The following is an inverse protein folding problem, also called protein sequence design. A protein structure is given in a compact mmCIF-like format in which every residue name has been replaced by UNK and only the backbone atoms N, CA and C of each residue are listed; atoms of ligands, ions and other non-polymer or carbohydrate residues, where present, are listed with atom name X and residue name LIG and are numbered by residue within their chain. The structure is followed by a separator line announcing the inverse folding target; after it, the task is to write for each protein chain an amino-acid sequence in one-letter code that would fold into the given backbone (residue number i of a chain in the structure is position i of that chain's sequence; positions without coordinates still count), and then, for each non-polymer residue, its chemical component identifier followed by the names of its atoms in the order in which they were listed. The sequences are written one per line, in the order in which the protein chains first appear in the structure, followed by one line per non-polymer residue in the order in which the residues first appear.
data_IF_347386864527
#
_entry.id   IF_347386864527
#
_cell.length_a   1.000
_cell.length_b   1.000
_cell.length_c   1.000
_cell.angle_alpha   90.00
_cell.angle_beta   90.00
_cell.angle_gamma   90.00
#
_symmetry.space_group_name_H-M   'P 1'
#
loop_
_entity.id
_entity.type
_entity.pdbx_description
1 polymer ?
#
# COMPACT_ATOMS: atom_id res chain seq x y z
N UNK A 1 23.22 -10.28 15.87
CA UNK A 1 24.76 -10.90 15.99
C UNK A 1 24.15 -12.90 15.69
N UNK A 2 24.35 -13.29 14.61
CA UNK A 2 24.15 -14.72 14.50
C UNK A 2 25.12 -15.69 15.85
N UNK A 3 24.25 -16.36 17.05
CA UNK A 3 25.61 -16.50 17.30
C UNK A 3 26.17 -17.90 17.16
N UNK A 4 27.56 -17.82 16.64
CA UNK A 4 28.39 -18.47 16.48
C UNK A 4 27.87 -19.88 16.66
N UNK A 5 27.79 -20.73 15.48
CA UNK A 5 27.16 -22.46 15.93
C UNK A 5 28.29 -22.70 16.36
N UNK A 6 27.38 -23.25 17.88
CA UNK A 6 28.46 -24.74 18.36
C UNK A 6 28.47 -26.29 17.52
N UNK A 7 29.45 -26.25 17.26
CA UNK A 7 29.34 -27.83 16.09
C UNK A 7 28.74 -28.92 17.37
N UNK A 8 27.77 -29.11 16.28
CA UNK A 8 27.22 -30.68 16.75
C UNK A 8 27.61 -31.54 16.18
N UNK A 9 27.52 -32.79 16.82
CA UNK A 9 27.53 -34.21 16.27
C UNK A 9 26.61 -34.71 15.74
N UNK A 10 25.19 -34.37 16.39
CA UNK A 10 24.02 -34.99 16.52
C UNK A 10 23.58 -34.05 16.90
N UNK A 11 21.94 -34.01 16.10
CA UNK A 11 20.48 -32.70 16.32
C UNK A 11 19.44 -33.74 16.33
N UNK A 12 18.68 -33.45 17.49
CA UNK A 12 17.16 -34.25 17.90
C UNK A 12 16.13 -33.62 17.33
N UNK A 13 14.51 -33.83 17.04
CA UNK A 13 13.72 -33.52 16.96
C UNK A 13 13.72 -32.40 17.73
N UNK A 14 13.27 -31.11 16.87
CA UNK A 14 12.35 -29.49 17.69
C UNK A 14 13.69 -28.82 18.27
N UNK A 15 15.26 -29.65 16.81
CA UNK A 15 16.29 -28.16 17.26
C UNK A 15 16.57 -27.54 16.06
N UNK A 16 16.91 -26.13 16.26
CA UNK A 16 17.46 -25.43 15.34
C UNK A 16 18.69 -26.05 15.17
N UNK A 17 18.76 -26.06 13.51
CA UNK A 17 20.11 -26.11 13.03
C UNK A 17 20.22 -25.31 11.88
N UNK A 18 21.93 -25.71 11.75
CA UNK A 18 22.72 -24.64 10.68
C UNK A 18 23.74 -26.01 9.80
N UNK A 19 22.74 -26.84 8.77
CA UNK A 19 23.55 -27.81 8.05
C UNK A 19 24.32 -27.17 6.90
N UNK A 20 25.53 -27.34 7.10
CA UNK A 20 26.35 -27.19 5.27
C UNK A 20 26.26 -28.73 5.05
N UNK A 21 26.11 -28.78 3.72
CA UNK A 21 26.25 -30.02 2.38
C UNK A 21 27.86 -29.69 1.91
N UNK A 22 28.09 -31.09 1.07
CA UNK A 22 29.40 -31.23 0.18
C UNK A 22 28.41 -30.86 -0.76
N UNK A 23 27.51 -30.88 -0.95
CA UNK A 23 26.64 -30.41 -2.19
C UNK A 23 25.33 -30.19 -2.12
N UNK A 24 24.42 -29.04 -2.84
CA UNK A 24 23.33 -28.70 -2.80
C UNK A 24 22.80 -27.85 -3.92
N UNK A 25 21.31 -28.19 -4.01
CA UNK A 25 20.58 -27.47 -5.37
C UNK A 25 19.58 -26.30 -5.20
N UNK A 26 19.74 -26.04 -3.57
CA UNK A 26 19.53 -25.16 -2.98
C UNK A 26 20.32 -23.29 -3.07
N UNK A 27 19.64 -22.51 -3.54
CA UNK A 27 20.19 -21.48 -4.37
C UNK A 27 19.90 -20.17 -2.87
N UNK A 28 21.16 -19.97 -2.02
CA UNK A 28 21.64 -19.09 -1.36
C UNK A 28 21.01 -17.57 -1.52
N UNK A 29 20.73 -17.12 -0.36
CA UNK A 29 20.33 -15.62 -0.91
C UNK A 29 21.42 -14.82 -0.94
N UNK A 30 21.15 -13.65 -1.76
CA UNK A 30 22.01 -12.96 -2.31
C UNK A 30 21.23 -12.09 -3.61
N UNK A 31 22.33 -11.09 -3.49
CA UNK A 31 21.52 -9.60 -5.00
C UNK A 31 19.93 -9.54 -4.64
N UNK A 32 19.10 -9.66 -3.24
CA UNK A 32 17.92 -8.81 -2.99
C UNK A 32 16.82 -10.44 -3.09
N UNK A 33 17.23 -11.36 -3.59
CA UNK A 33 17.04 -12.85 -4.14
C UNK A 33 16.87 -13.49 -2.65
N UNK A 34 15.49 -14.29 -1.89
CA UNK A 34 15.64 -14.88 -1.11
C UNK A 34 15.88 -16.36 -1.12
N UNK A 35 16.84 -16.60 0.15
CA UNK A 35 17.22 -18.15 -0.36
C UNK A 35 16.11 -19.25 -0.38
N UNK A 36 16.72 -20.41 -1.15
CA UNK A 36 15.25 -21.78 -1.57
C UNK A 36 15.13 -21.61 0.81
N UNK A 37 14.54 -22.52 0.13
CA UNK A 37 13.37 -23.14 1.49
C UNK A 37 13.00 -25.08 1.07
N UNK A 38 13.02 -25.54 1.83
CA UNK A 38 12.77 -27.47 1.67
C UNK A 38 12.83 -28.15 2.58
N UNK A 39 13.30 -29.71 2.18
CA UNK A 39 13.73 -30.18 3.40
C UNK A 39 15.11 -31.22 3.06
N UNK A 40 15.91 -31.20 3.70
CA UNK A 40 16.79 -32.55 3.92
C UNK A 40 16.34 -33.71 4.68
N UNK A 41 16.50 -34.64 3.64
CA UNK A 41 15.92 -36.06 3.98
C UNK A 41 17.21 -36.84 4.36
N UNK A 42 17.30 -37.13 5.81
CA UNK A 42 18.34 -38.35 6.59
C UNK A 42 17.85 -39.50 6.58
N UNK A 43 19.07 -40.29 7.12
CA UNK A 43 18.43 -41.45 7.21
C UNK A 43 17.31 -42.44 8.20
N UNK A 44 17.64 -41.29 9.45
CA UNK A 44 17.11 -41.16 10.47
C UNK A 44 16.11 -40.32 10.96
N UNK A 45 16.08 -38.96 10.09
CA UNK A 45 15.21 -37.73 10.52
C UNK A 45 15.43 -36.86 9.51
N UNK A 46 14.09 -35.84 9.37
CA UNK A 46 14.07 -35.03 8.66
C UNK A 46 14.59 -33.44 9.09
N UNK A 47 14.94 -32.83 8.50
CA UNK A 47 15.12 -31.08 8.96
C UNK A 47 14.44 -30.27 7.89
N UNK A 48 13.42 -29.34 8.04
CA UNK A 48 12.97 -28.24 7.14
C UNK A 48 13.52 -27.06 7.16
N UNK A 49 14.19 -27.10 6.06
CA UNK A 49 15.03 -25.82 6.00
C UNK A 49 14.55 -24.51 5.38
N UNK A 50 13.99 -23.62 6.22
CA UNK A 50 13.77 -21.92 6.47
C UNK A 50 13.80 -21.23 5.46
N UNK A 51 15.57 -21.15 5.48
CA UNK A 51 16.68 -20.24 4.38
C UNK A 51 17.72 -20.97 4.00
N UNK A 52 18.06 -20.52 3.00
CA UNK A 52 19.93 -20.55 2.86
C UNK A 52 20.30 -19.67 2.54
N UNK A 53 21.60 -20.02 2.75
CA UNK A 53 22.95 -18.24 3.24
C UNK A 53 24.17 -18.51 2.48
N UNK A 54 24.94 -17.66 2.10
CA UNK A 54 26.30 -18.15 1.74
C UNK A 54 26.97 -17.51 2.45
N UNK A 55 27.73 -18.50 3.17
CA UNK A 55 28.74 -18.11 4.11
C UNK A 55 30.21 -17.50 3.29
N UNK A 56 30.49 -16.47 4.52
CA UNK A 56 32.15 -15.89 3.70
C UNK A 56 33.41 -16.58 3.01
N UNK A 57 33.61 -17.65 3.15
CA UNK A 57 34.19 -18.84 2.94
C UNK A 57 33.14 -19.38 1.23
N UNK A 58 32.07 -19.05 1.23
CA UNK A 58 31.93 -19.13 -0.01
C UNK A 58 30.74 -21.18 0.26
N UNK A 59 30.64 -21.39 1.33
CA UNK A 59 29.97 -22.41 1.42
C UNK A 59 28.75 -22.16 1.36
N UNK A 60 27.50 -22.87 1.17
CA UNK A 60 25.59 -22.73 1.68
C UNK A 60 25.46 -23.18 2.74
N UNK A 61 25.22 -22.15 3.56
CA UNK A 61 24.09 -22.86 5.12
C UNK A 61 22.74 -22.95 4.62
N UNK A 62 22.45 -24.15 5.29
CA UNK A 62 20.78 -24.37 5.23
C UNK A 62 20.34 -24.01 6.84
N UNK A 63 19.38 -23.10 7.05
CA UNK A 63 18.92 -22.88 8.23
C UNK A 63 17.24 -23.43 8.28
N UNK A 64 17.33 -24.28 9.59
CA UNK A 64 16.05 -24.46 9.68
C UNK A 64 16.05 -25.57 11.13
N UNK A 65 14.87 -26.32 11.04
CA UNK A 65 14.77 -27.45 12.59
C UNK A 65 14.78 -28.91 12.40
N UNK A 66 15.31 -29.46 12.82
CA UNK A 66 14.97 -30.91 13.04
C UNK A 66 13.58 -31.04 13.13
N UNK A 67 12.72 -31.51 12.07
CA UNK A 67 11.02 -31.95 11.91
C UNK A 67 11.05 -33.52 12.55
N UNK A 68 11.56 -34.22 12.31
CA UNK A 68 11.44 -35.57 12.90
C UNK A 68 13.03 -36.15 12.98
N UNK A 69 13.06 -37.08 13.96
CA UNK A 69 13.92 -37.87 14.54
C UNK A 69 15.30 -37.61 14.85
N UNK A 70 16.47 -38.09 14.02
CA UNK A 70 17.97 -37.00 14.41
C UNK A 70 18.59 -37.35 12.79
N UNK A 71 19.43 -36.16 13.14
CA UNK A 71 20.51 -36.26 11.93
C UNK A 71 22.10 -36.20 12.84
N UNK A 72 22.91 -36.96 12.06
CA UNK A 72 24.42 -36.73 12.26
C UNK A 72 25.46 -36.30 11.40
N UNK A 73 25.88 -35.20 11.76
CA UNK A 73 27.48 -35.22 10.89
C UNK A 73 27.91 -36.73 10.07
N UNK A 74 28.14 -36.40 8.39
CA UNK A 74 28.27 -37.44 7.68
C UNK A 74 27.31 -38.33 7.46
N UNK A 75 25.83 -38.38 7.48
CA UNK A 75 25.05 -38.58 7.23
C UNK A 75 24.56 -38.38 5.83
N UNK A 76 24.41 -39.28 4.70
CA UNK A 76 24.35 -39.31 3.63
C UNK A 76 22.50 -38.37 2.87
N UNK A 77 22.15 -37.23 2.58
CA UNK A 77 20.74 -36.60 2.87
C UNK A 77 20.62 -36.83 1.09
N UNK A 78 19.35 -37.03 0.74
CA UNK A 78 18.98 -36.15 -0.27
C UNK A 78 18.00 -35.18 0.14
N UNK A 79 17.67 -33.82 -0.77
CA UNK A 79 16.92 -32.79 -0.63
C UNK A 79 15.73 -32.71 -1.85
N UNK A 80 14.62 -32.14 -0.85
CA UNK A 80 13.25 -31.25 -1.55
C UNK A 80 13.49 -30.10 -1.73
N UNK A 81 13.64 -29.65 -2.69
CA UNK A 81 13.42 -28.71 -2.91
C UNK A 81 11.74 -27.67 -2.61
N UNK A 82 11.26 -26.36 -1.74
CA UNK A 82 10.30 -25.72 -2.51
C UNK A 82 10.25 -25.21 -3.95
N UNK A 83 9.79 -26.18 -5.03
CA UNK A 83 9.98 -25.66 -6.14
C UNK A 83 8.64 -24.97 -6.23
N UNK A 84 7.78 -24.64 -5.98
CA UNK A 84 6.62 -23.65 -6.12
C UNK A 84 7.03 -22.37 -5.94
N UNK A 85 7.21 -22.17 -4.60
CA UNK A 85 8.11 -20.99 -3.81
C UNK A 85 9.17 -20.53 -4.72
N UNK A 86 10.08 -21.75 -4.96
CA UNK A 86 11.57 -21.25 -6.02
C UNK A 86 11.02 -20.49 -7.40
N UNK A 87 9.96 -21.38 -7.94
CA UNK A 87 9.50 -20.72 -9.26
C UNK A 87 8.99 -18.98 -9.26
N UNK A 88 7.84 -18.94 -8.16
CA UNK A 88 7.22 -17.67 -8.07
C UNK A 88 8.87 -16.76 -7.59
N UNK A 89 9.51 -17.29 -7.08
CA UNK A 89 11.00 -15.93 -6.81
C UNK A 89 11.93 -15.79 -8.59
N UNK A 90 11.50 -16.99 -9.37
CA UNK A 90 12.16 -16.87 -10.28
C UNK A 90 11.22 -15.96 -11.42
N UNK A 91 9.84 -16.18 -11.19
CA UNK A 91 8.97 -15.03 -11.96
C UNK A 91 9.61 -13.90 -11.82
N UNK A 92 9.24 -13.36 -10.09
CA UNK A 92 9.52 -12.26 -9.83
C UNK A 92 11.16 -11.57 -9.81
N UNK A 93 11.80 -12.58 -9.71
CA UNK A 93 13.25 -12.08 -10.19
C UNK A 93 13.19 -11.60 -11.63
N UNK A 94 12.51 -12.72 -12.66
CA UNK A 94 12.62 -12.30 -14.29
C UNK A 94 12.18 -11.12 -14.66
N UNK A 95 10.79 -10.50 -13.75
CA UNK A 95 10.08 -9.47 -13.95
C UNK A 95 11.17 -8.16 -13.42
N UNK A 96 11.96 -8.37 -12.57
CA UNK A 96 12.93 -7.13 -12.19
C UNK A 96 13.49 -6.94 -13.37
N UNK A 97 14.43 -7.59 -13.90
CA UNK A 97 14.96 -7.46 -15.47
C UNK A 97 14.10 -6.64 -16.25
N UNK A 98 12.97 -7.35 -16.43
CA UNK A 98 12.05 -6.70 -17.17
C UNK A 98 11.50 -5.08 -17.19
N UNK A 99 11.04 -5.13 -15.66
CA UNK A 99 11.16 -3.60 -14.99
C UNK A 99 12.42 -2.47 -14.86
N UNK A 100 13.85 -3.13 -15.07
CA UNK A 100 14.92 -2.31 -15.29
C UNK A 100 15.02 -1.80 -16.24
N UNK A 101 14.82 -2.73 -17.16
CA UNK A 101 15.20 -2.21 -19.13
C UNK A 101 13.94 -1.34 -19.56
N UNK A 102 12.49 -1.39 -18.76
CA UNK A 102 11.14 -0.65 -19.29
C UNK A 102 11.68 0.60 -18.27
N UNK A 103 11.80 0.65 -16.89
CA UNK A 103 12.07 1.81 -16.64
C UNK A 103 13.36 3.08 -17.37
N UNK A 104 14.32 2.54 -17.63
CA UNK A 104 15.31 2.90 -18.42
C UNK A 104 15.00 3.55 -19.70
N UNK A 105 13.92 2.62 -20.71
CA UNK A 105 13.00 3.21 -21.87
C UNK A 105 12.23 4.68 -21.34
N UNK A 106 12.00 4.10 -20.08
CA UNK A 106 10.87 5.46 -20.33
C UNK A 106 11.18 6.25 -19.35
N UNK A 107 11.90 6.37 -18.55
CA UNK A 107 12.10 7.26 -17.30
C UNK A 107 13.92 8.00 -18.13
N UNK A 108 14.52 7.47 -18.76
CA UNK A 108 15.99 7.80 -18.98
C UNK A 108 16.86 7.03 -18.75
N UNK A 109 18.30 6.58 -18.90
CA UNK A 109 19.85 5.65 -19.02
C UNK A 109 20.20 6.32 -17.86
N UNK A 110 19.73 7.24 -16.65
CA UNK A 110 20.38 7.27 -15.40
C UNK A 110 19.37 6.68 -14.37
N UNK A 111 18.72 5.46 -15.02
CA UNK A 111 18.19 4.72 -13.74
C UNK A 111 18.51 3.35 -14.00
N UNK A 112 19.51 3.14 -12.22
CA UNK A 112 20.23 2.40 -12.16
C UNK A 112 19.97 1.76 -10.47
N UNK A 113 19.83 0.70 -10.66
CA UNK A 113 19.83 -0.36 -9.22
C UNK A 113 20.47 0.48 -8.28
N UNK A 114 19.61 0.85 -6.85
CA UNK A 114 20.06 1.18 -5.93
C UNK A 114 19.77 0.12 -4.63
N UNK A 115 18.57 -0.81 -4.77
CA UNK A 115 18.26 -1.70 -3.76
C UNK A 115 17.30 -2.82 -4.84
N UNK A 116 17.12 -3.65 -4.23
CA UNK A 116 15.98 -4.75 -4.95
C UNK A 116 15.61 -5.69 -3.81
N UNK A 117 14.44 -6.53 -3.58
CA UNK A 117 14.18 -7.48 -2.95
C UNK A 117 13.52 -8.39 -4.01
N UNK A 118 13.48 -9.82 -4.23
CA UNK A 118 13.00 -10.84 -4.77
C UNK A 118 12.30 -11.99 -4.20
N UNK A 119 10.88 -12.14 -3.47
CA UNK A 119 10.45 -12.92 -2.83
C UNK A 119 9.24 -13.62 -3.78
N UNK A 120 8.87 -14.55 -2.61
CA UNK A 120 7.86 -15.10 -3.66
C UNK A 120 6.00 -14.40 -4.06
N UNK A 121 5.97 -13.95 -2.67
CA UNK A 121 5.13 -12.76 -2.78
C UNK A 121 5.18 -11.55 -3.70
N UNK A 122 6.20 -11.24 -4.04
CA UNK A 122 6.41 -9.90 -4.52
C UNK A 122 8.13 -9.55 -4.89
N UNK A 123 7.93 -8.62 -5.89
CA UNK A 123 9.48 -7.80 -5.66
C UNK A 123 9.30 -6.41 -5.49
N UNK A 124 10.43 -6.13 -5.07
CA UNK A 124 10.80 -4.38 -4.88
C UNK A 124 11.93 -3.97 -5.87
N UNK A 125 11.76 -3.14 -6.37
CA UNK A 125 12.80 -2.75 -7.06
C UNK A 125 13.47 -1.03 -6.68
N UNK A 126 14.00 -0.66 -5.79
CA UNK A 126 14.78 0.43 -5.42
C UNK A 126 15.67 1.38 -6.70
N UNK A 127 15.54 2.59 -7.60
CA UNK A 127 15.89 3.06 -8.61
C UNK A 127 16.61 4.04 -8.20
N UNK A 128 17.70 4.98 -9.18
CA UNK A 128 18.02 6.30 -9.32
C UNK A 128 16.77 7.02 -9.96
N UNK A 129 16.11 7.96 -9.38
CA UNK A 129 15.45 8.94 -10.30
C UNK A 129 15.08 10.02 -9.27
N UNK A 130 14.75 11.18 -10.14
CA UNK A 130 14.63 12.69 -9.09
C UNK A 130 13.30 12.93 -8.76
N UNK A 131 12.45 12.50 -9.74
CA UNK A 131 10.66 12.80 -9.25
C UNK A 131 10.33 11.63 -9.35
N UNK A 132 9.10 12.12 -8.51
CA UNK A 132 8.19 10.95 -8.52
C UNK A 132 7.21 10.38 -10.34
N UNK A 133 7.08 9.19 -10.44
CA UNK A 133 7.08 8.61 -11.48
C UNK A 133 5.70 8.79 -11.97
N UNK A 134 5.25 9.38 -12.87
CA UNK A 134 3.95 9.68 -13.25
C UNK A 134 2.97 8.71 -13.41
N UNK A 135 1.55 8.72 -13.26
CA UNK A 135 0.40 7.56 -13.37
C UNK A 135 0.94 7.05 -14.83
N UNK A 136 1.12 7.90 -15.67
CA UNK A 136 0.76 7.57 -17.08
C UNK A 136 2.20 7.21 -17.77
N UNK A 137 3.54 7.35 -17.05
CA UNK A 137 4.92 6.75 -16.95
C UNK A 137 4.80 5.25 -16.20
N UNK A 138 4.23 5.11 -15.45
CA UNK A 138 3.95 3.63 -14.60
C UNK A 138 3.01 2.90 -15.13
N UNK A 139 2.26 3.18 -16.05
CA UNK A 139 1.16 2.53 -16.75
C UNK A 139 2.24 1.89 -18.26
N UNK A 140 2.40 3.07 -19.05
CA UNK A 140 3.39 2.88 -19.68
C UNK A 140 4.49 2.09 -19.33
N UNK A 141 5.57 1.42 -18.25
CA UNK A 141 6.15 0.51 -17.67
C UNK A 141 5.62 -0.87 -17.36
N UNK A 142 4.25 -0.92 -17.32
CA UNK A 142 3.62 -2.39 -17.09
C UNK A 142 3.30 -2.77 -18.16
N UNK A 143 3.21 -1.94 -19.20
CA UNK A 143 2.84 -2.51 -20.36
C UNK A 143 3.57 -2.84 -21.41
N UNK A 144 4.97 -2.22 -21.05
CA UNK A 144 6.07 -2.72 -21.84
C UNK A 144 6.39 -4.42 -21.28
N UNK A 145 6.28 -4.28 -20.19
CA UNK A 145 6.67 -5.74 -19.65
C UNK A 145 5.87 -6.37 -19.97
N UNK A 146 4.55 -6.36 -19.30
CA UNK A 146 3.73 -7.34 -19.92
C UNK A 146 3.46 -7.83 -21.61
N UNK A 147 4.03 -6.72 -22.21
CA UNK A 147 4.08 -7.03 -23.97
C UNK A 147 5.27 -8.18 -24.01
N UNK A 148 6.27 -8.13 -23.17
CA UNK A 148 7.46 -8.76 -23.04
C UNK A 148 7.05 -10.16 -22.74
N UNK A 149 6.29 -10.36 -21.77
CA UNK A 149 5.55 -11.66 -20.97
C UNK A 149 4.61 -12.17 -22.24
N UNK A 150 3.89 -11.29 -22.96
CA UNK A 150 3.05 -12.17 -24.04
C UNK A 150 3.60 -12.24 -24.98
N UNK A 151 4.78 -11.64 -25.58
CA UNK A 151 6.02 -12.13 -26.59
C UNK A 151 6.46 -13.71 -26.29
N UNK A 152 6.65 -13.73 -25.41
CA UNK A 152 6.75 -15.31 -24.60
C UNK A 152 8.25 -15.73 -25.22
N UNK A 153 9.44 -14.98 -24.99
CA UNK A 153 10.40 -14.83 -25.25
C UNK A 153 11.42 -16.00 -24.56
N UNK A 154 11.97 -16.96 -24.89
CA UNK A 154 13.10 -17.83 -24.51
C UNK A 154 13.94 -17.18 -23.45
N UNK A 155 14.95 -17.10 -22.51
CA UNK A 155 15.64 -16.63 -21.74
C UNK A 155 17.16 -17.40 -22.45
N UNK A 156 18.33 -16.19 -22.83
CA UNK A 156 19.25 -17.37 -23.08
C UNK A 156 20.24 -16.79 -21.92
N UNK A 157 20.59 -17.83 -21.26
CA UNK A 157 21.44 -17.84 -20.10
C UNK A 157 22.80 -18.61 -20.16
N UNK A 158 23.80 -17.96 -19.94
CA UNK A 158 25.01 -18.25 -20.64
C UNK A 158 26.61 -17.98 -19.00
N UNK A 159 27.20 -19.23 -18.99
CA UNK A 159 28.27 -18.34 -18.67
C UNK A 159 29.57 -18.28 -19.50
N UNK A 160 30.17 -16.87 -18.87
CA UNK A 160 31.35 -16.25 -19.89
C UNK A 160 32.31 -15.84 -19.31
N UNK A 161 33.46 -15.19 -19.85
CA UNK A 161 34.01 -14.86 -19.35
C UNK A 161 33.89 -13.18 -19.21
N UNK A 162 33.90 -12.58 -18.10
CA UNK A 162 33.45 -10.95 -17.17
C UNK A 162 33.73 -10.25 -18.98
N UNK A 163 34.67 -10.00 -19.24
CA UNK A 163 35.57 -9.11 -20.74
C UNK A 163 34.41 -9.61 -21.96
N UNK A 164 34.25 -10.69 -22.12
CA UNK A 164 33.48 -11.15 -23.42
C UNK A 164 31.60 -10.83 -23.09
N UNK A 165 30.90 -10.64 -21.72
CA UNK A 165 29.70 -10.36 -20.98
C UNK A 165 29.96 -8.21 -21.11
N UNK A 166 30.66 -7.78 -20.80
CA UNK A 166 30.78 -7.04 -21.20
C UNK A 166 31.04 -5.93 -22.66
N UNK A 167 31.43 -6.58 -23.15
CA UNK A 167 31.81 -5.97 -24.88
C UNK A 167 30.85 -7.01 -25.74
N UNK A 168 29.89 -7.64 -24.73
CA UNK A 168 28.49 -7.73 -25.62
C UNK A 168 27.31 -7.13 -25.10
N UNK A 169 27.53 -6.01 -24.22
CA UNK A 169 26.79 -5.03 -23.32
C UNK A 169 26.31 -5.41 -22.15
N UNK A 170 26.29 -6.41 -21.66
CA UNK A 170 25.63 -7.06 -20.27
C UNK A 170 25.59 -6.15 -19.15
N UNK A 171 24.80 -5.88 -18.84
CA UNK A 171 24.93 -4.63 -17.46
C UNK A 171 25.34 -5.35 -16.23
N UNK A 172 26.08 -4.38 -15.45
CA UNK A 172 26.91 -4.86 -14.14
C UNK A 172 25.66 -3.89 -12.89
N UNK A 173 26.07 -4.83 -12.10
CA UNK A 173 25.09 -4.34 -10.70
C UNK A 173 26.21 -3.54 -10.09
N UNK A 174 26.09 -2.09 -9.57
CA UNK A 174 27.01 -1.25 -9.41
C UNK A 174 27.23 -1.66 -7.72
N UNK A 175 29.05 -1.89 -7.64
CA UNK A 175 29.06 -1.79 -6.10
C UNK A 175 29.40 -3.46 -5.91
N UNK A 176 28.95 -4.45 -6.91
CA UNK A 176 29.46 -6.32 -6.44
C UNK A 176 30.54 -6.31 -7.07
N UNK A 177 31.40 -7.20 -7.13
CA UNK A 177 32.56 -8.11 -6.97
C UNK A 177 32.23 -9.45 -7.97
N UNK A 178 32.65 -8.84 -9.50
CA UNK A 178 32.28 -10.41 -10.30
C UNK A 178 33.73 -10.80 -10.16
N UNK A 179 33.47 -12.57 -10.53
CA UNK A 179 34.59 -13.01 -10.78
C UNK A 179 34.97 -13.05 -12.15
N UNK A 180 36.11 -13.90 -12.41
CA UNK A 180 36.90 -13.93 -13.73
C UNK A 180 35.32 -14.73 -14.91
N UNK A 181 34.92 -15.76 -14.63
CA UNK A 181 33.30 -15.95 -15.18
C UNK A 181 32.37 -15.60 -14.74
N UNK A 182 31.47 -14.85 -15.30
CA UNK A 182 30.22 -13.94 -14.64
C UNK A 182 29.23 -15.02 -15.35
N UNK A 183 28.05 -15.53 -14.60
CA UNK A 183 26.73 -15.77 -15.31
C UNK A 183 26.09 -14.38 -15.90
N UNK A 184 25.41 -14.90 -17.01
CA UNK A 184 24.99 -13.72 -18.01
C UNK A 184 22.99 -14.26 -18.26
N UNK A 185 22.29 -13.47 -17.37
CA UNK A 185 20.59 -13.42 -18.22
C UNK A 185 20.28 -12.52 -19.37
N UNK A 186 20.09 -13.08 -20.51
CA UNK A 186 19.48 -12.25 -21.63
C UNK A 186 18.41 -12.49 -21.90
N UNK A 187 17.41 -11.52 -21.77
CA UNK A 187 15.79 -11.50 -22.74
C UNK A 187 16.18 -11.31 -23.98
N UNK A 188 16.35 -11.78 -25.37
CA UNK A 188 16.97 -11.45 -26.11
C UNK A 188 16.27 -10.07 -27.06
N UNK A 189 17.16 -8.82 -27.23
CA UNK A 189 16.66 -7.94 -27.63
C UNK A 189 16.10 -6.62 -26.53
N UNK A 190 15.86 -6.95 -25.32
CA UNK A 190 15.40 -6.24 -24.37
C UNK A 190 16.44 -5.86 -22.95
N UNK A 191 17.01 -7.06 -22.56
CA UNK A 191 17.73 -7.02 -21.41
C UNK A 191 18.85 -8.00 -21.25
N UNK A 192 19.87 -7.34 -20.67
CA UNK A 192 20.96 -8.43 -21.02
C UNK A 192 21.89 -8.05 -19.16
N UNK A 193 22.10 -8.85 -18.15
CA UNK A 193 22.34 -8.43 -17.28
C UNK A 193 23.32 -9.51 -16.31
N UNK A 194 24.28 -9.29 -15.55
CA UNK A 194 25.19 -9.98 -14.84
C UNK A 194 24.42 -10.48 -13.81
N UNK A 195 23.96 -11.80 -13.84
CA UNK A 195 23.07 -12.02 -12.60
C UNK A 195 22.93 -13.95 -12.18
N UNK A 196 23.40 -13.87 -10.76
CA UNK A 196 23.55 -15.44 -10.37
C UNK A 196 22.33 -15.79 -9.92
N UNK A 197 20.95 -15.34 -9.73
CA UNK A 197 19.57 -15.67 -9.43
C UNK A 197 19.53 -16.43 -10.59
N UNK A 198 17.60 -16.91 -9.57
CA UNK A 198 16.86 -17.93 -10.29
C UNK A 198 16.19 -17.22 -11.19
N UNK A 199 16.02 -17.81 -12.61
CA UNK A 199 14.98 -17.02 -13.72
C UNK A 199 14.32 -18.25 -14.16
N UNK A 200 13.13 -18.07 -14.98
CA UNK A 200 12.33 -18.65 -15.76
C UNK A 200 12.78 -19.07 -17.20
N UNK A 201 12.55 -20.33 -17.70
CA UNK A 201 12.90 -20.45 -19.04
C UNK A 201 12.80 -19.76 -20.36
N UNK A 202 11.26 -18.74 -20.16
CA UNK A 202 10.49 -17.90 -20.81
C UNK A 202 9.71 -16.95 -20.14
N UNK A 203 9.61 -15.49 -20.85
CA UNK A 203 9.14 -14.66 -20.06
C UNK A 203 7.76 -15.01 -19.94
N UNK A 204 6.90 -15.76 -20.55
CA UNK A 204 5.90 -16.45 -20.72
C UNK A 204 5.15 -16.94 -19.47
N UNK A 205 6.13 -17.61 -18.85
CA UNK A 205 6.13 -18.18 -17.14
C UNK A 205 5.36 -17.64 -16.48
N UNK A 206 5.78 -15.82 -16.22
CA UNK A 206 5.62 -14.87 -15.52
C UNK A 206 4.30 -14.98 -15.34
N UNK A 207 3.10 -15.49 -16.50
CA UNK A 207 1.92 -14.77 -16.27
C UNK A 207 1.35 -13.60 -16.38
N UNK A 208 1.16 -12.49 -15.91
CA UNK A 208 1.35 -11.29 -16.12
C UNK A 208 2.02 -10.58 -14.72
N UNK A 209 2.29 -8.97 -15.34
CA UNK A 209 2.70 -8.43 -14.23
C UNK A 209 2.23 -7.20 -13.74
N UNK A 210 1.83 -6.75 -12.43
CA UNK A 210 1.13 -5.42 -11.80
C UNK A 210 1.65 -4.62 -11.18
N UNK A 211 2.09 -3.31 -11.09
CA UNK A 211 2.95 -2.84 -10.25
C UNK A 211 1.68 -2.51 -9.01
N UNK A 212 2.16 -2.39 -7.86
CA UNK A 212 1.29 -2.16 -6.78
C UNK A 212 1.54 -0.57 -6.34
N UNK A 213 3.10 -0.71 -6.15
CA UNK A 213 3.00 0.89 -5.67
C UNK A 213 3.97 1.76 -6.06
N UNK A 214 4.36 2.91 -6.32
CA UNK A 214 5.53 4.05 -5.90
C UNK A 214 5.36 4.93 -5.33
N UNK A 215 6.71 4.53 -4.63
CA UNK A 215 7.12 5.60 -3.26
C UNK A 215 8.72 5.96 -3.55
N UNK A 216 8.95 7.17 -2.67
CA UNK A 216 10.33 7.87 -2.48
C UNK A 216 10.69 7.15 -1.22
N UNK A 217 12.26 6.60 -1.43
CA UNK A 217 12.75 5.64 -0.64
C UNK A 217 13.51 6.75 0.27
N UNK A 218 14.60 8.07 -0.30
CA UNK A 218 15.22 8.96 -0.18
C UNK A 218 15.46 10.05 -1.38
N UNK A 219 16.42 10.49 -0.94
CA UNK A 219 16.55 11.49 -2.05
C UNK A 219 17.25 10.82 -3.23
N UNK A 220 16.45 11.24 -4.31
CA UNK A 220 16.92 10.80 -5.80
C UNK A 220 16.58 9.59 -5.82
N UNK A 221 16.15 8.60 -4.72
CA UNK A 221 15.91 7.11 -4.71
C UNK A 221 14.14 7.08 -5.19
N UNK A 222 13.98 6.15 -6.14
CA UNK A 222 12.71 5.60 -6.02
C UNK A 222 12.25 4.36 -6.07
N UNK A 223 11.20 3.90 -5.41
CA UNK A 223 10.50 2.41 -5.26
C UNK A 223 9.83 2.34 -5.91
N UNK A 224 9.53 0.95 -6.42
CA UNK A 224 8.39 0.32 -7.06
C UNK A 224 8.23 -0.81 -6.41
N UNK A 225 6.82 -1.46 -6.19
CA UNK A 225 6.86 -2.80 -5.83
C UNK A 225 5.62 -3.04 -6.89
N UNK A 226 6.20 -4.54 -7.40
CA UNK A 226 5.02 -4.93 -7.84
C UNK A 226 5.30 -6.88 -7.74
N UNK A 227 3.97 -7.18 -8.48
CA UNK A 227 3.76 -8.67 -8.28
C UNK A 227 3.69 -9.07 -9.58
N UNK A 228 4.06 -10.63 -9.80
CA UNK A 228 3.54 -11.67 -10.84
C UNK A 228 2.93 -12.91 -10.80
N UNK A 229 2.18 -13.41 -11.80
CA UNK A 229 1.39 -14.39 -11.64
C UNK A 229 0.28 -14.86 -11.10
N UNK A 230 0.69 -15.79 -9.78
CA UNK A 230 -0.76 -16.09 -8.51
C UNK A 230 -0.95 -14.63 -7.77
N UNK A 231 0.30 -13.63 -7.32
CA UNK A 231 0.04 -12.07 -6.71
C UNK A 231 -0.43 -11.28 -7.66
N UNK A 232 -0.56 -11.37 -8.98
CA UNK A 232 -1.65 -10.60 -10.16
C UNK A 232 -3.31 -10.92 -9.91
N UNK A 233 -3.38 -12.42 -9.82
CA UNK A 233 -4.40 -12.78 -9.56
C UNK A 233 -5.55 -12.75 -8.51
N UNK A 234 -4.12 -12.81 -7.32
CA UNK A 234 -4.99 -12.69 -5.88
C UNK A 234 -5.00 -11.14 -5.94
N UNK A 235 -4.33 -10.12 -6.36
CA UNK A 235 -4.68 -8.34 -6.63
C UNK A 235 -6.14 -8.14 -7.27
N UNK A 236 -6.06 -8.56 -7.96
CA UNK A 236 -7.54 -8.72 -9.24
C UNK A 236 -8.52 -8.93 -8.11
N UNK A 237 -8.63 -10.21 -7.63
CA UNK A 237 -9.90 -10.66 -6.81
C UNK A 237 -9.55 -10.01 -5.23
N UNK A 238 -8.89 -9.40 -4.98
CA UNK A 238 -9.03 -8.52 -3.67
C UNK A 238 -9.53 -6.75 -4.29
N UNK A 239 -9.31 -6.57 -5.41
CA UNK A 239 -9.96 -4.98 -5.73
C UNK A 239 -11.25 -5.83 -6.66
N UNK A 240 -12.18 -6.95 -6.83
CA UNK A 240 -12.88 -6.87 -7.60
C UNK A 240 -13.75 -7.14 -6.39
N UNK A 241 -13.18 -8.03 -4.73
CA UNK A 241 -13.95 -7.84 -3.83
C UNK A 241 -14.67 -6.75 -2.87
N UNK A 242 -13.40 -5.96 -3.69
CA UNK A 242 -13.85 -4.74 -3.00
C UNK A 242 -14.73 -3.76 -3.25
N UNK A 243 -14.45 -3.82 -4.89
CA UNK A 243 -15.53 -3.23 -6.11
C UNK A 243 -17.15 -3.62 -5.45
N UNK A 244 -17.44 -4.87 -5.20
CA UNK A 244 -18.48 -5.74 -5.20
C UNK A 244 -19.48 -5.40 -3.75
N UNK A 245 -18.44 -5.25 -2.35
CA UNK A 245 -18.52 -4.90 -1.06
C UNK A 245 -19.33 -3.15 -1.26
N UNK A 246 -18.73 -2.37 -1.70
CA UNK A 246 -18.60 -1.66 -2.27
C UNK A 246 -20.11 -1.03 -2.81
N UNK A 247 -20.55 -1.85 -3.97
CA UNK A 247 -21.61 -1.81 -4.90
C UNK A 247 -23.12 -2.24 -4.01
N UNK A 248 -22.65 -3.48 -2.91
CA UNK A 248 -23.84 -3.98 -2.42
C UNK A 248 -23.70 -2.88 -0.97
N UNK A 249 -23.00 -2.28 -0.66
CA UNK A 249 -23.03 -1.04 0.44
C UNK A 249 -24.38 -0.01 -0.24
N UNK A 250 -23.90 0.00 -1.44
CA UNK A 250 -24.55 1.42 -2.18
C UNK A 250 -26.23 0.70 -2.77
N UNK A 251 -26.25 -0.87 -2.45
CA UNK A 251 -27.68 -1.44 -3.08
C UNK A 251 -27.66 -1.23 -4.58
N UNK A 252 -26.69 -1.70 -5.09
CA UNK A 252 -26.69 -1.29 -6.61
C UNK A 252 -25.51 -2.16 -7.46
N UNK A 253 -25.30 -2.19 -8.51
CA UNK A 253 -24.02 -3.05 -9.53
C UNK A 253 -22.93 -2.17 -9.30
N UNK A 254 -21.83 -2.99 -9.62
CA UNK A 254 -20.57 -2.23 -9.84
C UNK A 254 -20.53 -1.20 -10.94
N UNK A 255 -21.04 -1.75 -12.05
CA UNK A 255 -21.13 -0.42 -12.90
C UNK A 255 -21.83 1.21 -12.95
N UNK A 256 -22.88 0.77 -11.58
CA UNK A 256 -23.87 2.00 -10.93
C UNK A 256 -23.12 2.26 -9.85
N UNK A 257 -21.69 2.39 -9.48
CA UNK A 257 -21.64 2.96 -8.28
C UNK A 257 -21.40 4.17 -8.69
N UNK A 258 -20.86 4.65 -9.17
CA UNK A 258 -20.04 5.96 -9.55
C UNK A 258 -21.75 6.62 -9.55
N UNK A 259 -22.33 6.76 -10.68
CA UNK A 259 -24.18 7.22 -11.18
C UNK A 259 -24.59 7.25 -9.09
N UNK A 260 -24.44 6.11 -8.76
CA UNK A 260 -25.26 5.72 -7.25
C UNK A 260 -24.45 7.13 -6.36
N UNK A 261 -23.63 7.30 -5.94
CA UNK A 261 -22.65 7.84 -5.39
C UNK A 261 -23.27 9.20 -5.46
N UNK A 262 -22.99 9.77 -6.93
CA UNK A 262 -23.88 11.24 -7.27
C UNK A 262 -24.90 11.23 -6.57
N UNK A 263 -26.06 10.42 -6.96
CA UNK A 263 -27.44 10.44 -6.36
C UNK A 263 -27.59 11.06 -5.11
N UNK A 264 -26.66 10.37 -4.53
CA UNK A 264 -26.44 10.16 -2.70
C UNK A 264 -26.13 11.36 -2.05
N UNK A 265 -24.89 11.92 -2.95
CA UNK A 265 -24.64 13.10 -2.63
C UNK A 265 -25.69 14.50 -2.50
N UNK A 266 -26.64 14.50 -4.07
CA UNK A 266 -27.56 15.29 -3.95
C UNK A 266 -28.81 14.72 -3.26
N UNK A 267 -29.06 13.54 -2.90
CA UNK A 267 -30.06 13.30 -1.97
C UNK A 267 -29.48 14.26 -0.65
N UNK A 268 -28.16 13.82 -0.54
CA UNK A 268 -27.69 14.69 1.11
C UNK A 268 -27.92 16.18 1.26
N UNK A 269 -27.65 16.69 0.56
CA UNK A 269 -27.67 18.42 -0.08
C UNK A 269 -29.35 18.58 -0.17
N UNK A 270 -30.13 18.08 -0.75
CA UNK A 270 -31.66 18.26 -0.29
C UNK A 270 -31.90 18.29 0.54
N UNK A 271 -32.02 17.04 1.56
CA UNK A 271 -31.97 16.63 2.77
C UNK A 271 -31.24 17.90 3.63
N UNK A 272 -30.29 18.73 3.54
CA UNK A 272 -29.78 19.69 4.41
C UNK A 272 -30.08 21.15 4.26
N UNK A 273 -31.09 20.64 2.74
CA UNK A 273 -31.58 22.05 2.80
C UNK A 273 -32.97 22.20 3.28
N UNK A 274 -33.61 20.96 3.44
CA UNK A 274 -35.28 20.69 3.65
C UNK A 274 -34.83 21.10 5.60
N UNK A 275 -33.92 20.73 5.83
CA UNK A 275 -33.25 20.35 7.40
C UNK A 275 -33.65 21.37 7.25
N UNK A 276 -32.64 23.17 7.01
CA UNK A 276 -32.24 24.33 7.15
C UNK A 276 -33.71 24.99 7.33
N UNK A 277 -34.76 24.86 6.21
CA UNK A 277 -36.05 25.36 6.27
C UNK A 277 -37.03 25.07 7.24
N UNK A 278 -36.74 23.84 7.96
CA UNK A 278 -37.64 23.31 8.67
C UNK A 278 -37.09 24.29 9.78
N UNK A 279 -35.51 24.62 10.20
CA UNK A 279 -35.11 24.72 11.28
C UNK A 279 -36.17 26.59 11.20
N UNK A 280 -35.72 27.14 9.67
CA UNK A 280 -36.37 28.87 10.08
C UNK A 280 -37.76 28.69 10.14
N UNK A 281 -38.68 27.61 10.22
CA UNK A 281 -39.57 27.54 10.14
C UNK A 281 -39.93 27.26 11.54
N UNK A 282 -39.55 26.41 12.27
CA UNK A 282 -39.75 26.34 13.73
C UNK A 282 -39.29 27.60 14.68
N UNK A 283 -38.58 28.11 13.84
CA UNK A 283 -38.04 29.96 14.76
C UNK A 283 -39.05 30.58 14.44
N UNK A 284 -39.22 30.62 13.54
CA UNK A 284 -40.73 31.60 12.82
C UNK A 284 -41.78 31.37 13.66
N UNK A 285 -41.82 30.27 13.88
CA UNK A 285 -43.36 29.38 14.67
C UNK A 285 -43.00 30.09 16.22
N UNK A 286 -42.50 30.00 16.81
CA UNK A 286 -41.40 30.42 17.82
C UNK A 286 -41.62 31.86 17.74
N UNK A 287 -41.08 32.59 17.34
CA UNK A 287 -41.41 34.20 17.26
C UNK A 287 -42.99 34.68 17.14
N UNK A 288 -44.13 33.72 16.33
CA UNK A 288 -45.34 34.14 16.62
C UNK A 288 -45.93 34.11 17.87
N UNK A 289 -45.24 32.62 18.64
CA UNK A 289 -45.97 32.92 20.01
C UNK A 289 -45.23 33.51 21.03
N UNK A 290 -44.26 34.24 20.92
CA UNK A 290 -43.79 35.31 21.37
C UNK A 290 -44.05 36.62 21.74
N UNK A 291 -45.08 37.19 20.63
CA UNK A 291 -45.21 38.36 20.37
C UNK A 291 -46.75 38.55 21.18
N UNK A 292 -47.46 37.43 21.77
CA UNK A 292 -48.76 37.07 22.62
C UNK A 292 -48.04 37.68 23.96
N UNK A 293 -46.75 37.77 24.33
CA UNK A 293 -46.47 37.47 25.79
C UNK A 293 -45.55 39.18 26.26
N UNK A 294 -46.02 39.79 25.22
CA UNK A 294 -45.17 41.05 25.11
C UNK A 294 -46.05 42.13 26.17
N UNK A 295 -45.34 42.56 27.18
CA UNK A 295 -46.07 43.78 27.84
C UNK A 295 -46.00 44.99 27.60
N UNK A 296 -47.05 45.86 28.03
CA UNK A 296 -46.84 47.28 27.92
C UNK A 296 -46.45 47.90 29.23
N UNK A 297 -45.26 48.13 28.86
CA UNK A 297 -44.98 49.33 29.96
C UNK A 297 -44.06 50.99 30.04
N UNK A 298 -44.45 51.98 30.00
CA UNK A 298 -44.37 53.11 29.68
C UNK A 298 -44.58 53.89 28.44
N UNK A 299 -45.21 53.15 27.49
CA UNK A 299 -45.65 53.13 26.40
C UNK A 299 -44.78 52.35 25.65
N UNK A 300 -44.15 51.38 25.91
CA UNK A 300 -43.46 50.60 25.15
C UNK A 300 -43.63 49.15 24.96
N UNK A 301 -44.00 48.10 24.22
CA UNK A 301 -43.81 46.61 24.56
C UNK A 301 -42.35 46.15 24.89
N UNK A 302 -42.54 45.49 25.88
CA UNK A 302 -41.18 44.49 26.14
C UNK A 302 -41.40 43.71 26.24
N UNK A 303 -40.70 42.94 26.04
CA UNK A 303 -41.18 40.79 25.76
C UNK A 303 -39.43 40.82 26.68
N UNK A 304 -40.03 40.03 28.01
CA UNK A 304 -39.29 39.35 28.82
C UNK A 304 -38.93 38.01 28.29
N UNK A 305 -37.91 36.90 27.72
CA UNK A 305 -38.70 35.05 28.29
C UNK A 305 -37.66 34.71 27.39
N UNK A 306 -37.44 33.51 28.39
CA UNK A 306 -36.18 32.10 27.84
C UNK A 306 -36.59 31.48 26.47
N UNK A 307 -35.80 31.76 25.80
CA UNK A 307 -35.68 31.00 24.52
C UNK A 307 -35.34 29.71 24.30
N UNK A 308 -35.33 28.83 23.73
CA UNK A 308 -34.44 27.54 23.21
C UNK A 308 -33.85 27.72 21.96
N UNK A 309 -32.09 27.80 21.51
CA UNK A 309 -32.07 28.17 20.37
C UNK A 309 -30.55 27.60 20.49
N UNK A 310 -29.95 27.38 19.51
CA UNK A 310 -28.56 26.30 19.66
C UNK A 310 -27.33 27.31 19.53
N UNK A 311 -27.62 28.56 19.34
CA UNK A 311 -25.90 29.30 18.92
C UNK A 311 -26.64 30.55 19.58
N UNK A 312 -25.71 31.37 19.76
CA UNK A 312 -25.68 32.84 19.70
C UNK A 312 -26.03 34.21 18.63
N UNK A 313 -25.38 33.14 17.55
CA UNK A 313 -26.14 34.11 16.04
C UNK A 313 -27.05 33.84 16.13
N UNK A 314 -28.31 32.57 16.00
CA UNK A 314 -29.81 32.59 15.97
C UNK A 314 -30.43 33.29 17.12
N UNK A 315 -29.88 33.24 18.23
CA UNK A 315 -30.48 34.18 19.30
C UNK A 315 -30.17 35.71 19.23
N UNK A 316 -29.90 36.36 18.42
CA UNK A 316 -29.46 37.27 17.81
C UNK A 316 -30.49 37.46 16.67
N UNK A 317 -30.48 37.20 15.75
CA UNK A 317 -31.29 37.07 14.48
C UNK A 317 -32.62 36.76 15.59
N UNK A 318 -32.63 36.10 16.15
CA UNK A 318 -34.29 36.25 17.00
C UNK A 318 -34.46 37.50 17.30
N UNK A 319 -33.69 37.87 18.41
CA UNK A 319 -33.75 39.09 18.93
C UNK A 319 -34.29 40.58 17.87
N UNK A 320 -33.11 40.37 16.60
CA UNK A 320 -33.27 41.48 15.75
C UNK A 320 -34.70 41.37 15.16
N UNK A 321 -35.50 40.30 14.75
CA UNK A 321 -36.87 40.25 14.07
C UNK A 321 -37.81 40.38 15.47
N UNK A 322 -38.14 40.14 16.58
CA UNK A 322 -38.68 40.39 17.47
C UNK A 322 -38.76 42.08 17.92
N UNK A 323 -37.20 42.80 17.94
CA UNK A 323 -37.15 43.84 18.09
C UNK A 323 -37.65 44.80 17.21
N UNK A 324 -37.71 44.27 15.64
CA UNK A 324 -38.63 44.72 14.55
C UNK A 324 -39.71 45.14 14.93
N UNK A 325 -40.49 44.00 14.85
CA UNK A 325 -41.83 43.66 15.28
C UNK A 325 -42.42 44.60 16.61
N UNK A 326 -42.05 44.41 17.08
CA UNK A 326 -42.28 45.04 18.04
C UNK A 326 -42.64 46.25 18.58
N UNK A 327 -41.69 47.04 17.76
CA UNK A 327 -40.80 48.14 18.31
C UNK A 327 -40.48 48.58 19.43
N UNK A 328 -40.79 47.81 20.50
CA UNK A 328 -40.10 48.12 21.68
C UNK A 328 -38.63 47.12 22.60
N UNK A 329 -38.64 46.46 23.20
CA UNK A 329 -37.49 46.19 24.29
C UNK A 329 -37.65 44.84 24.28
N UNK A 330 -36.68 44.33 24.36
CA UNK A 330 -36.37 42.54 23.73
C UNK A 330 -35.24 42.14 24.48
N UNK A 331 -35.68 41.22 25.92
CA UNK A 331 -34.90 40.80 26.45
C UNK A 331 -34.73 38.78 26.22
N UNK A 332 -33.72 38.28 25.43
CA UNK A 332 -33.69 36.67 25.44
C UNK A 332 -32.90 36.06 26.40
N UNK A 333 -33.34 34.90 26.94
CA UNK A 333 -31.92 34.62 28.16
C UNK A 333 -32.27 33.00 27.35
N UNK A 334 -31.16 32.31 26.76
CA UNK A 334 -31.10 30.96 25.94
C UNK A 334 -29.82 30.10 27.06
N UNK A 335 -30.24 28.80 27.21
CA UNK A 335 -29.06 27.72 27.77
C UNK A 335 -28.21 27.42 26.51
N UNK A 336 -26.99 27.53 26.85
CA UNK A 336 -25.54 27.30 25.77
C UNK A 336 -24.99 25.94 26.48
N UNK A 337 -25.62 25.07 26.58
CA UNK A 337 -25.19 23.97 27.44
C UNK A 337 -24.86 23.90 28.51
N UNK A 338 -24.36 22.90 29.44
CA UNK A 338 -24.89 22.30 31.13
C UNK A 338 -24.54 23.53 32.07
N UNK A 339 -24.10 24.66 31.90
CA UNK A 339 -23.78 25.72 32.71
C UNK A 339 -23.38 26.94 31.91
N UNK A 340 -24.08 27.46 30.94
CA UNK A 340 -23.94 28.69 29.94
C UNK A 340 -25.24 29.01 30.07
N UNK A 341 -25.35 30.29 30.57
CA UNK A 341 -26.80 31.31 29.60
C UNK A 341 -26.02 32.53 28.75
N UNK A 342 -26.92 32.44 27.60
CA UNK A 342 -26.80 33.58 27.01
C UNK A 342 -27.41 34.59 26.78
N UNK A 343 -27.39 35.98 27.69
CA UNK A 343 -28.55 36.88 27.49
C UNK A 343 -28.43 38.10 26.68
N UNK A 344 -29.45 38.30 25.92
CA UNK A 344 -29.44 39.42 24.83
C UNK A 344 -30.71 40.03 25.26
N UNK A 345 -30.11 41.76 24.97
CA UNK A 345 -31.04 42.40 25.17
C UNK A 345 -30.86 43.60 24.09
N UNK A 346 -31.94 44.23 23.59
CA UNK A 346 -31.76 44.70 22.74
C UNK A 346 -33.24 46.11 22.55
N UNK A 347 -32.87 46.98 22.25
CA UNK A 347 -34.00 48.19 22.00
C UNK A 347 -34.39 48.77 21.12
N UNK A 348 -35.38 49.16 20.01
CA UNK A 348 -36.08 49.66 19.25
C UNK A 348 -34.92 51.09 19.14
N UNK A 349 -34.65 51.58 18.11
CA UNK A 349 -34.55 53.32 17.57
C UNK A 349 -35.46 54.53 18.74
N UNK A 350 -36.55 53.79 18.40
CA UNK A 350 -37.70 54.69 19.34
C UNK A 350 -37.67 54.64 20.91
N UNK A 351 -37.58 53.47 21.30
CA UNK A 351 -37.71 53.08 22.81
C UNK A 351 -35.89 53.66 23.27
N UNK A 352 -34.82 53.80 22.57
CA UNK A 352 -33.50 54.25 23.02
C UNK A 352 -33.64 56.26 23.18
N UNK A 353 -34.99 56.33 22.19
CA UNK A 353 -34.76 58.20 22.13
C UNK A 353 -35.71 58.75 23.03
N UNK A 354 -36.07 57.40 23.91
CA UNK A 354 -37.08 58.31 25.26
C UNK A 354 -36.25 57.75 26.43
N UNK A 355 -35.28 57.23 26.33
CA UNK A 355 -33.95 56.87 28.03
C UNK A 355 -34.08 55.61 27.85
#
# INVERSE_FOLDING_TARGET
PIAQPQGMDTAEDGTEVAVILDNTGFHAEGGGQLGDTGRLLAPAGIVNVENTKKLPDGSTIHLGSVAEGTISVGDKVSFEINNERKHDIARNHTATHLLQAALRKVLGDHVNQAGSYVGPDRLRFDFSHFAPVTPEELVQVEDMVNEKILASIPLDIQEMPIAQAKAKGAMALFGEKYGNIVRVVCVPGYSMELCGGVHVGNTAELGMFKILSESSVGAGVRRIEAVTGHGVLNYIRETEGMVNAIASNLKTSPAQILPRMAALQEEVKAEKHKYKELEHKMAASQLGSLDADAKEMKGFKVLVKQVSCDNVDALRQMGDQLRDKLGGIVVLAAPMGENKVSVLAMASKAAVAQG
#
